data_IF_221977039054
#
_entry.id   IF_221977039054
#
_cell.length_a   1.000
_cell.length_b   1.000
_cell.length_c   1.000
_cell.angle_alpha   90.00
_cell.angle_beta   90.00
_cell.angle_gamma   90.00
#
_symmetry.space_group_name_H-M   'P 1'
#
loop_
_entity.id
_entity.type
_entity.pdbx_description
1 polymer ?
#
# COMPACT_ATOMS: atom_id res chain seq x y z
N UNK A 1 -2.24 1.78 -36.68
CA UNK A 1 -0.91 1.72 -37.31
C UNK A 1 0.10 2.71 -36.04
N UNK A 2 -0.65 2.33 -34.66
CA UNK A 2 -0.17 4.04 -33.98
C UNK A 2 0.54 3.08 -32.53
N UNK A 3 0.95 1.90 -32.27
CA UNK A 3 1.27 1.29 -31.29
C UNK A 3 2.74 1.81 -31.12
N UNK A 4 3.60 1.54 -32.39
CA UNK A 4 4.71 2.24 -32.55
C UNK A 4 4.94 3.46 -32.33
N UNK A 5 4.31 4.62 -32.52
CA UNK A 5 4.29 6.15 -32.40
C UNK A 5 4.11 6.35 -31.24
N UNK A 6 3.45 5.47 -30.24
CA UNK A 6 3.08 5.68 -28.55
C UNK A 6 4.40 5.11 -27.97
N UNK A 7 4.57 3.64 -28.63
CA UNK A 7 6.04 3.14 -27.97
C UNK A 7 7.35 4.30 -28.53
N UNK A 8 7.55 4.92 -29.07
CA UNK A 8 8.03 6.04 -29.42
C UNK A 8 8.05 7.43 -28.59
N UNK A 9 6.81 7.46 -28.08
CA UNK A 9 6.91 8.90 -27.34
C UNK A 9 7.05 8.49 -25.95
N UNK A 10 6.90 7.33 -25.35
CA UNK A 10 6.75 6.97 -24.47
C UNK A 10 8.38 6.50 -24.05
N UNK A 11 9.18 6.51 -24.85
CA UNK A 11 10.49 6.20 -24.42
C UNK A 11 11.21 7.62 -24.44
N UNK A 12 10.75 8.82 -25.66
CA UNK A 12 11.32 9.86 -25.16
C UNK A 12 10.89 10.54 -24.03
N UNK A 13 9.75 10.35 -23.66
CA UNK A 13 9.25 10.53 -22.16
C UNK A 13 10.37 10.52 -20.98
N UNK A 14 10.35 9.10 -21.25
CA UNK A 14 11.49 8.07 -20.23
C UNK A 14 12.86 8.81 -20.42
N UNK A 15 13.22 9.46 -20.99
CA UNK A 15 14.49 10.10 -21.34
C UNK A 15 15.47 8.79 -22.31
N UNK A 16 14.77 7.86 -23.09
CA UNK A 16 16.07 6.90 -23.40
C UNK A 16 17.14 7.97 -24.49
N UNK A 17 16.52 8.80 -24.88
CA UNK A 17 17.87 9.50 -25.54
C UNK A 17 18.94 9.54 -24.92
N UNK A 18 18.82 9.87 -23.62
CA UNK A 18 20.17 9.80 -22.44
C UNK A 18 20.73 8.73 -22.67
N UNK A 19 20.14 7.36 -22.36
CA UNK A 19 20.97 6.15 -22.73
C UNK A 19 22.31 5.65 -24.02
N UNK A 20 22.09 6.59 -24.60
CA UNK A 20 22.05 6.66 -26.18
C UNK A 20 24.01 7.32 -25.65
N UNK A 21 23.74 8.44 -24.80
CA UNK A 21 24.68 9.12 -24.41
C UNK A 21 25.44 8.43 -22.95
N UNK A 22 25.44 7.24 -22.33
CA UNK A 22 25.20 6.90 -21.79
C UNK A 22 26.85 5.86 -21.98
N UNK A 23 27.93 6.23 -21.04
CA UNK A 23 29.09 5.91 -21.52
C UNK A 23 28.81 4.41 -21.13
N UNK A 24 28.91 3.44 -22.32
CA UNK A 24 29.25 2.21 -22.74
C UNK A 24 30.44 1.75 -22.68
N UNK A 25 31.34 2.41 -22.40
CA UNK A 25 32.77 2.36 -21.90
C UNK A 25 33.16 2.77 -20.63
N UNK A 26 32.65 1.55 -19.87
CA UNK A 26 33.47 1.43 -18.42
C UNK A 26 33.41 -0.37 -18.88
N UNK A 27 34.47 -0.78 -19.16
CA UNK A 27 34.15 -2.30 -19.42
C UNK A 27 34.11 -3.09 -17.82
N UNK A 28 32.91 -3.42 -17.88
CA UNK A 28 32.77 -3.64 -16.57
C UNK A 28 33.48 -4.48 -15.80
N UNK A 29 34.08 -4.32 -14.66
CA UNK A 29 35.22 -4.70 -13.75
C UNK A 29 35.36 -5.98 -14.14
N UNK A 30 36.20 -6.58 -14.74
CA UNK A 30 36.16 -7.95 -15.24
C UNK A 30 36.95 -8.66 -13.86
N UNK A 31 36.19 -9.16 -13.20
CA UNK A 31 37.12 -10.22 -12.20
C UNK A 31 38.47 -10.82 -11.91
N UNK A 32 39.31 -10.79 -11.05
CA UNK A 32 40.63 -10.94 -11.46
C UNK A 32 40.57 -12.47 -12.40
N UNK A 33 41.61 -13.07 -12.79
CA UNK A 33 41.43 -14.59 -13.09
C UNK A 33 41.59 -15.45 -11.66
N UNK A 34 40.28 -16.49 -12.19
CA UNK A 34 40.07 -17.31 -10.93
C UNK A 34 40.15 -17.10 -9.63
N UNK A 35 39.11 -16.09 -9.46
CA UNK A 35 38.40 -14.89 -8.65
C UNK A 35 37.29 -16.15 -8.30
N UNK A 36 36.58 -16.92 -9.11
CA UNK A 36 35.47 -18.04 -8.60
C UNK A 36 35.85 -19.25 -8.64
N UNK A 37 37.09 -19.45 -8.80
CA UNK A 37 37.83 -20.46 -8.64
C UNK A 37 38.23 -20.54 -7.07
N UNK A 38 38.79 -19.89 -6.25
CA UNK A 38 38.76 -19.82 -5.36
C UNK A 38 38.04 -19.12 -4.16
N UNK A 39 36.78 -18.90 -4.98
CA UNK A 39 35.45 -18.55 -3.98
C UNK A 39 35.11 -19.43 -3.46
N UNK A 40 34.56 -20.60 -4.25
CA UNK A 40 33.56 -21.99 -3.52
C UNK A 40 34.95 -22.36 -2.35
N UNK A 41 36.02 -22.22 -2.61
CA UNK A 41 37.18 -23.32 -1.50
C UNK A 41 37.05 -22.34 -0.07
N UNK A 42 37.29 -20.98 -0.19
CA UNK A 42 37.29 -19.90 0.86
C UNK A 42 35.90 -19.79 1.19
N UNK A 43 34.72 -20.08 0.71
CA UNK A 43 33.07 -19.73 1.20
C UNK A 43 33.08 -21.39 2.31
N UNK A 44 33.65 -22.35 1.36
CA UNK A 44 34.12 -23.18 2.22
C UNK A 44 34.37 -23.78 3.68
N UNK A 45 35.51 -22.83 3.40
CA UNK A 45 36.58 -23.22 4.81
C UNK A 45 35.82 -22.14 5.58
N UNK A 46 35.47 -21.16 5.66
CA UNK A 46 34.84 -20.12 6.55
C UNK A 46 33.61 -20.72 6.87
N UNK A 47 32.59 -21.67 6.32
CA UNK A 47 31.63 -22.15 6.68
C UNK A 47 31.89 -23.73 7.90
N UNK A 48 33.09 -24.06 7.34
CA UNK A 48 33.66 -25.40 8.22
C UNK A 48 34.37 -24.71 9.88
N UNK A 49 35.14 -22.98 9.34
CA UNK A 49 35.74 -22.71 10.72
C UNK A 49 35.28 -22.99 11.64
N UNK A 50 35.66 -23.45 12.83
CA UNK A 50 34.86 -23.47 14.35
C UNK A 50 34.85 -21.78 14.63
N UNK A 51 33.49 -21.67 14.86
CA UNK A 51 33.31 -20.60 15.54
C UNK A 51 34.59 -19.79 16.39
N UNK A 52 34.73 -18.53 16.33
CA UNK A 52 35.49 -17.68 17.43
C UNK A 52 35.20 -17.94 18.90
N UNK A 53 35.11 -18.71 19.62
CA UNK A 53 35.05 -18.85 20.93
C UNK A 53 35.58 -17.34 21.66
N UNK A 54 35.14 -16.24 21.37
CA UNK A 54 35.96 -15.40 21.69
C UNK A 54 35.16 -15.03 22.71
N UNK A 55 36.08 -15.30 23.91
CA UNK A 55 34.87 -14.66 25.67
C UNK A 55 34.79 -13.51 25.57
N UNK A 56 33.70 -12.73 25.26
CA UNK A 56 32.57 -11.28 25.96
C UNK A 56 33.49 -11.39 27.12
N UNK A 57 34.31 -10.23 27.27
CA UNK A 57 35.11 -9.71 28.57
C UNK A 57 33.91 -8.82 28.81
N UNK A 58 33.00 -9.03 29.65
CA UNK A 58 31.63 -7.45 29.89
C UNK A 58 32.30 -6.41 30.27
N UNK A 59 32.56 -5.68 29.80
CA UNK A 59 32.78 -4.68 30.59
C UNK A 59 31.78 -3.77 31.32
N UNK A 60 32.05 -3.89 32.63
CA UNK A 60 31.62 -3.30 34.10
C UNK A 60 29.75 -3.38 33.38
N UNK A 61 29.47 -4.03 34.80
CA UNK A 61 27.90 -4.20 35.25
C UNK A 61 27.61 -3.02 35.43
N UNK A 62 27.78 -1.89 35.55
CA UNK A 62 27.37 -0.65 36.23
C UNK A 62 26.87 0.19 35.59
N UNK A 63 26.97 -0.03 33.73
CA UNK A 63 26.45 0.89 32.99
C UNK A 63 25.13 -0.02 32.36
N UNK A 64 25.19 -1.50 32.46
CA UNK A 64 24.09 -1.85 32.56
C UNK A 64 22.54 -1.72 33.05
N UNK A 65 23.14 -1.82 34.48
CA UNK A 65 22.09 -1.32 35.02
C UNK A 65 21.48 0.11 35.08
N UNK A 66 22.31 1.41 34.49
CA UNK A 66 22.10 2.76 34.67
C UNK A 66 20.95 2.07 33.14
N UNK A 67 21.44 1.98 31.89
CA UNK A 67 20.84 1.46 30.66
C UNK A 67 19.75 1.30 30.86
N UNK A 68 19.37 -0.06 31.98
CA UNK A 68 18.09 -0.78 31.84
C UNK A 68 16.97 0.26 32.84
N UNK A 69 17.75 0.97 33.56
CA UNK A 69 17.10 1.84 34.43
C UNK A 69 16.27 3.28 33.44
N UNK A 70 17.42 3.60 32.23
CA UNK A 70 16.65 4.37 31.81
C UNK A 70 15.75 3.99 30.53
N UNK A 71 15.94 2.57 30.28
CA UNK A 71 15.07 1.97 29.67
C UNK A 71 13.78 1.93 29.60
N UNK A 72 13.81 1.59 31.34
CA UNK A 72 12.29 1.45 32.17
C UNK A 72 11.78 2.64 32.10
N UNK A 73 12.50 3.44 32.47
CA UNK A 73 11.49 4.86 32.49
C UNK A 73 11.04 5.62 30.95
N UNK A 74 11.89 5.04 29.85
CA UNK A 74 11.32 5.50 28.34
C UNK A 74 9.99 4.30 28.66
N UNK A 75 10.02 2.98 29.03
CA UNK A 75 9.52 2.37 28.33
C UNK A 75 7.88 2.74 28.70
N UNK A 76 8.12 3.14 30.53
CA UNK A 76 6.88 3.53 31.44
C UNK A 76 6.33 4.92 30.63
N UNK A 77 7.31 6.11 30.43
CA UNK A 77 6.82 7.57 29.74
C UNK A 77 6.01 6.88 28.53
N UNK A 78 6.35 5.99 27.65
CA UNK A 78 5.57 5.98 26.57
C UNK A 78 4.32 5.03 26.97
N UNK A 79 4.30 4.21 27.87
CA UNK A 79 3.07 3.54 27.98
C UNK A 79 2.43 4.41 28.49
N UNK A 80 2.60 5.87 29.43
CA UNK A 80 2.09 6.74 30.53
C UNK A 80 1.08 7.22 29.11
N UNK A 81 2.03 8.08 28.44
CA UNK A 81 1.74 9.14 26.71
C UNK A 81 0.87 8.04 26.06
N UNK A 82 0.80 6.51 25.74
CA UNK A 82 -0.51 6.36 24.78
C UNK A 82 -1.68 6.78 25.00
N UNK A 83 -2.06 7.80 23.85
CA UNK A 83 -3.61 7.68 23.48
C UNK A 83 -4.06 6.76 23.99
N UNK A 84 -5.02 7.00 24.94
CA UNK A 84 -6.35 6.04 24.92
C UNK A 84 -6.56 6.07 23.37
N UNK A 85 -7.18 4.93 23.05
CA UNK A 85 -7.97 4.90 21.67
C UNK A 85 -8.85 5.27 22.54
N UNK A 86 -9.46 6.60 21.77
CA UNK A 86 -10.84 6.67 22.20
C UNK A 86 -11.56 5.91 20.61
N UNK A 87 -12.17 4.70 21.20
CA UNK A 87 -12.95 3.81 20.58
C UNK A 87 -14.31 5.09 20.16
N UNK A 88 -13.61 5.90 19.64
CA UNK A 88 -14.86 6.73 19.07
C UNK A 88 -15.39 5.82 18.17
N UNK A 89 -16.74 5.61 18.61
CA UNK A 89 -18.04 4.69 17.67
C UNK A 89 -18.03 5.97 16.84
N UNK A 90 -17.51 6.61 15.72
CA UNK A 90 -18.08 7.72 14.81
C UNK A 90 -18.96 6.73 14.71
N UNK A 91 -20.11 7.35 15.01
CA UNK A 91 -21.37 6.69 14.36
C UNK A 91 -21.29 7.54 12.92
N UNK A 92 -21.71 7.05 11.73
CA UNK A 92 -22.08 7.84 10.13
C UNK A 92 -23.04 9.06 10.26
N UNK A 93 -23.49 9.26 11.18
CA UNK A 93 -24.46 10.16 11.53
C UNK A 93 -23.67 11.63 12.14
N UNK A 94 -22.86 11.27 12.56
CA UNK A 94 -21.61 12.29 13.28
C UNK A 94 -20.77 13.23 11.98
N UNK A 95 -20.43 12.76 10.92
CA UNK A 95 -19.72 12.49 10.03
C UNK A 95 -20.48 14.09 9.02
N UNK A 96 -20.06 15.19 8.89
CA UNK A 96 -20.96 16.24 8.06
C UNK A 96 -20.39 16.05 6.65
N UNK A 97 -21.53 16.15 6.19
CA UNK A 97 -21.73 15.47 4.09
C UNK A 97 -20.99 16.05 3.29
N UNK A 98 -20.52 17.69 3.76
CA UNK A 98 -19.08 18.06 3.13
C UNK A 98 -17.73 17.32 3.29
N UNK A 99 -17.85 16.76 4.55
CA UNK A 99 -16.42 15.82 4.82
C UNK A 99 -16.51 14.51 4.36
N UNK A 100 -17.16 13.81 3.96
CA UNK A 100 -17.81 12.99 3.03
C UNK A 100 -17.35 13.06 1.83
N UNK A 101 -17.92 14.36 1.04
CA UNK A 101 -18.04 14.63 -0.49
C UNK A 101 -16.46 15.08 -0.56
N UNK A 102 -15.71 15.72 0.51
CA UNK A 102 -13.92 16.29 0.48
C UNK A 102 -13.66 14.88 0.46
N UNK A 103 -13.71 14.08 1.06
CA UNK A 103 -12.90 12.61 1.61
C UNK A 103 -12.52 11.74 -0.26
N UNK A 104 -14.16 11.88 -0.59
CA UNK A 104 -14.34 10.89 -1.60
C UNK A 104 -13.53 11.65 -2.68
N UNK A 105 -13.77 12.83 -2.87
CA UNK A 105 -12.89 13.77 -4.24
C UNK A 105 -11.26 13.31 -3.71
N UNK A 106 -10.82 14.00 -2.59
CA UNK A 106 -9.47 13.45 -2.13
C UNK A 106 -9.01 12.08 -2.45
N UNK A 107 -9.70 11.39 -2.51
CA UNK A 107 -9.13 9.85 -1.78
C UNK A 107 -9.56 8.61 -3.11
N UNK A 108 -10.86 8.99 -3.50
CA UNK A 108 -11.44 8.22 -4.88
C UNK A 108 -11.39 9.03 -6.34
N UNK A 109 -10.37 9.35 -6.85
CA UNK A 109 -10.07 10.12 -8.09
C UNK A 109 -10.57 8.73 -8.97
N UNK A 110 -10.54 7.84 -9.29
CA UNK A 110 -10.87 6.74 -10.32
C UNK A 110 -11.41 5.64 -9.70
N UNK A 111 -13.03 5.60 -9.60
CA UNK A 111 -13.66 4.08 -9.53
C UNK A 111 -13.23 2.76 -10.52
N UNK A 112 -11.74 2.46 -10.51
CA UNK A 112 -12.02 1.32 -11.14
C UNK A 112 -12.64 0.17 -11.69
N UNK A 113 -12.91 -0.36 -12.48
CA UNK A 113 -13.89 -0.45 -12.54
C UNK A 113 -13.06 -2.17 -12.83
N UNK A 114 -11.81 -2.43 -13.18
CA UNK A 114 -11.05 -3.19 -13.39
C UNK A 114 -11.09 -3.71 -11.48
N UNK A 115 -10.61 -3.00 -10.78
CA UNK A 115 -10.50 -3.38 -9.46
C UNK A 115 -11.95 -3.68 -8.60
N UNK A 116 -12.76 -2.94 -8.90
CA UNK A 116 -14.62 -4.03 -9.00
C UNK A 116 -14.95 -5.27 -9.17
N UNK A 117 -14.57 -5.50 -10.70
CA UNK A 117 -14.23 -6.67 -10.99
C UNK A 117 -13.48 -7.91 -10.12
N UNK A 118 -12.42 -7.24 -9.96
CA UNK A 118 -11.38 -8.16 -9.36
C UNK A 118 -12.01 -8.39 -7.53
N UNK A 119 -12.39 -7.59 -7.15
CA UNK A 119 -13.28 -7.38 -5.67
C UNK A 119 -14.55 -8.57 -5.50
N UNK A 120 -15.65 -8.01 -7.07
CA UNK A 120 -16.87 -9.10 -6.96
C UNK A 120 -16.26 -10.57 -7.48
N UNK A 121 -15.33 -10.76 -8.35
CA UNK A 121 -14.87 -11.94 -8.04
C UNK A 121 -13.74 -12.67 -6.84
N UNK A 122 -13.34 -12.27 -6.03
CA UNK A 122 -13.12 -12.31 -5.13
C UNK A 122 -13.81 -12.88 -3.64
N UNK A 123 -15.04 -11.99 -4.10
CA UNK A 123 -16.43 -12.56 -3.11
C UNK A 123 -17.15 -13.28 -3.67
N UNK A 124 -16.85 -14.58 -3.36
CA UNK A 124 -17.61 -15.96 -3.98
C UNK A 124 -18.79 -15.51 -3.98
N UNK A 125 -19.72 -14.53 -2.95
CA UNK A 125 -21.10 -14.32 -2.77
C UNK A 125 -21.67 -13.86 -4.70
N UNK A 126 -21.52 -14.79 -4.98
CA UNK A 126 -23.06 -14.30 -6.31
C UNK A 126 -24.11 -13.97 -5.46
N UNK A 127 -24.16 -12.68 -6.48
CA UNK A 127 -25.11 -11.87 -5.42
C UNK A 127 -26.68 -12.65 -6.36
N UNK A 128 -27.25 -13.66 -5.90
CA UNK A 128 -28.81 -14.14 -6.02
C UNK A 128 -29.52 -13.31 -5.94
N UNK A 129 -29.93 -13.19 -6.60
CA UNK A 129 -31.41 -11.83 -6.70
C UNK A 129 -32.25 -13.13 -5.84
N UNK A 130 -33.01 -12.64 -5.03
CA UNK A 130 -34.45 -13.64 -4.34
C UNK A 130 -34.68 -13.91 -5.02
N UNK A 131 -35.06 -14.97 -5.57
CA UNK A 131 -36.22 -15.62 -6.53
C UNK A 131 -37.45 -15.56 -6.10
N UNK A 132 -38.16 -14.84 -5.56
CA UNK A 132 -38.68 -14.19 -4.56
C UNK A 132 -39.12 -12.88 -5.44
N UNK A 133 -38.15 -11.67 -5.79
CA UNK A 133 -38.10 -10.58 -6.06
C UNK A 133 -38.98 -10.51 -7.21
N UNK A 134 -40.30 -10.46 -7.33
CA UNK A 134 -41.04 -9.83 -8.33
C UNK A 134 -41.14 -8.75 -8.71
N UNK A 135 -40.30 -8.04 -9.34
CA UNK A 135 -40.09 -6.71 -9.84
C UNK A 135 -41.17 -6.60 -10.90
N UNK A 136 -42.13 -6.54 -10.65
CA UNK A 136 -43.54 -5.23 -11.61
C UNK A 136 -43.18 -4.47 -11.77
N UNK A 137 -43.56 -3.89 -12.89
CA UNK A 137 -43.26 -2.63 -13.59
C UNK A 137 -43.88 -1.71 -12.60
N UNK A 138 -44.76 -1.64 -12.26
CA UNK A 138 -45.58 -1.00 -11.28
C UNK A 138 -44.77 -0.45 -9.77
N UNK A 139 -44.79 -1.54 -9.19
CA UNK A 139 -43.83 -1.38 -8.38
C UNK A 139 -42.55 -0.56 -8.07
N UNK A 140 -42.15 -0.64 -9.45
CA UNK A 140 -40.86 0.12 -9.65
C UNK A 140 -41.19 1.38 -9.97
N UNK A 141 -42.17 1.81 -10.71
CA UNK A 141 -42.82 3.07 -11.04
C UNK A 141 -43.27 3.82 -9.37
N UNK A 142 -43.83 2.95 -8.21
CA UNK A 142 -44.34 3.34 -7.11
C UNK A 142 -43.11 4.07 -6.59
N UNK A 143 -42.00 3.22 -6.31
CA UNK A 143 -40.82 3.12 -6.10
C UNK A 143 -40.32 4.71 -6.54
N UNK A 144 -40.19 4.60 -7.83
CA UNK A 144 -39.96 6.08 -8.29
C UNK A 144 -40.86 7.09 -8.17
N UNK A 145 -42.39 7.08 -8.02
CA UNK A 145 -43.04 7.97 -7.79
C UNK A 145 -42.93 8.64 -6.14
N UNK A 146 -42.69 7.82 -5.38
CA UNK A 146 -42.40 7.79 -3.95
C UNK A 146 -41.35 9.38 -3.80
N UNK A 147 -41.65 10.32 -3.38
CA UNK A 147 -40.90 11.51 -2.91
C UNK A 147 -39.81 11.03 -2.40
N UNK A 148 -39.12 10.19 -2.08
CA UNK A 148 -38.21 9.61 -1.28
C UNK A 148 -37.22 9.27 -2.33
N UNK A 149 -37.70 8.51 -3.87
CA UNK A 149 -36.72 8.25 -4.61
C UNK A 149 -35.83 8.93 -5.74
N UNK A 150 -36.62 10.32 -5.85
CA UNK A 150 -35.74 11.10 -6.87
C UNK A 150 -35.56 12.66 -6.28
N UNK A 151 -34.62 11.73 -5.57
CA UNK A 151 -33.53 13.57 -4.39
C UNK A 151 -32.77 13.50 -4.70
N UNK A 152 -31.90 12.89 -6.11
CA UNK A 152 -30.83 12.85 -6.21
C UNK A 152 -30.10 12.88 -7.98
N UNK A 153 -31.68 13.76 -8.81
CA UNK A 153 -31.08 14.35 -9.89
C UNK A 153 -31.73 15.64 -10.56
N UNK A 154 -32.80 16.34 -9.14
CA UNK A 154 -32.90 17.85 -10.03
C UNK A 154 -32.87 18.67 -8.79
N UNK A 155 -31.64 19.58 -8.49
CA UNK A 155 -31.34 20.63 -8.13
C UNK A 155 -30.33 21.72 -9.41
N UNK A 156 -30.66 21.14 -10.55
CA UNK A 156 -29.91 23.08 -11.27
C UNK A 156 -31.73 23.75 -11.63
N UNK A 157 -31.18 24.67 -11.28
CA UNK A 157 -31.90 25.89 -11.99
C UNK A 157 -32.79 26.94 -11.42
N UNK A 158 -32.12 27.71 -10.59
CA UNK A 158 -32.55 29.36 -10.45
C UNK A 158 -34.22 29.24 -11.05
N UNK A 159 -34.90 29.97 -10.61
CA UNK A 159 -35.45 31.15 -10.10
C UNK A 159 -36.87 31.21 -9.35
#
# INVERSE_FOLDING_TARGET
>A
MDKRKEITKELRELGADRLADWPREAAAPQPPAGYFDRLADEVLAKAQAPAPTARLRVRSRRWLAVAAAVAVLVLASVWWLRPTPAADNLALDDIPEDAILAYIEDNITEFDTELLEDLVAETDDTWELPADLELSPEAVEQYLQDEDGILFLQDDELF
#
